data_IF_541184936672
#
_entry.id   IF_541184936672
#
_cell.length_a   1.000
_cell.length_b   1.000
_cell.length_c   1.000
_cell.angle_alpha   90.00
_cell.angle_beta   90.00
_cell.angle_gamma   90.00
#
_symmetry.space_group_name_H-M   'P 1'
#
loop_
_entity.id
_entity.type
_entity.pdbx_description
1 polymer ?
#
# COMPACT_ATOMS: atom_id res chain seq x y z
N UNK A 1 50.08 -14.22 6.60
CA UNK A 1 49.63 -13.64 7.23
C UNK A 1 48.31 -12.41 6.64
N UNK A 2 48.41 -11.91 5.92
CA UNK A 2 47.76 -10.99 5.52
C UNK A 2 46.27 -11.19 5.06
N UNK A 3 45.96 -12.46 4.26
CA UNK A 3 44.53 -12.78 4.03
C UNK A 3 43.96 -12.96 4.93
N UNK A 4 44.01 -13.52 6.00
CA UNK A 4 43.13 -13.70 7.32
C UNK A 4 42.91 -12.27 7.84
N UNK A 5 43.44 -10.87 7.95
CA UNK A 5 42.84 -9.95 8.19
C UNK A 5 42.01 -9.18 7.16
N UNK A 6 42.57 -9.59 6.00
CA UNK A 6 41.42 -9.01 5.34
C UNK A 6 39.98 -9.90 5.25
N UNK A 7 40.32 -11.10 5.07
CA UNK A 7 38.89 -11.75 5.47
C UNK A 7 38.00 -11.10 6.83
N UNK A 8 39.26 -11.01 7.66
CA UNK A 8 37.97 -10.81 8.88
C UNK A 8 37.68 -9.56 9.14
N UNK A 9 38.28 -8.54 8.47
CA UNK A 9 37.73 -7.06 8.24
C UNK A 9 36.48 -7.17 7.13
N UNK A 10 36.53 -8.17 5.72
CA UNK A 10 35.52 -7.82 5.15
C UNK A 10 33.91 -8.25 5.66
N UNK A 11 34.77 -9.97 6.79
CA UNK A 11 33.19 -10.39 7.10
C UNK A 11 32.91 -9.26 8.13
N UNK A 12 33.50 -8.66 9.16
CA UNK A 12 32.81 -7.83 10.05
C UNK A 12 32.12 -6.73 9.05
N UNK A 13 32.74 -5.90 8.15
CA UNK A 13 32.06 -4.97 7.62
C UNK A 13 30.76 -5.61 6.90
N UNK A 14 30.63 -7.02 6.42
CA UNK A 14 29.32 -7.19 6.07
C UNK A 14 28.48 -7.79 7.15
N UNK A 15 28.56 -8.13 8.37
CA UNK A 15 27.46 -8.64 9.42
C UNK A 15 27.61 -7.14 10.07
N UNK A 16 28.25 -6.12 10.02
CA UNK A 16 27.77 -4.61 10.67
C UNK A 16 27.26 -4.27 9.96
N UNK A 17 26.89 -4.34 7.50
CA UNK A 17 25.65 -3.95 7.47
C UNK A 17 24.94 -4.99 7.56
N UNK A 18 24.90 -5.93 8.02
CA UNK A 18 23.65 -6.60 8.20
C UNK A 18 23.11 -6.72 9.41
N UNK A 19 23.49 -6.15 10.66
CA UNK A 19 23.60 -5.78 12.08
C UNK A 19 22.66 -4.17 12.03
N UNK A 20 22.97 -3.56 10.82
CA UNK A 20 22.79 -1.89 10.73
C UNK A 20 21.87 -1.65 9.58
N UNK A 21 20.94 -2.80 9.14
CA UNK A 21 19.79 -2.47 8.48
C UNK A 21 18.85 -1.54 8.96
N UNK A 22 19.25 -0.63 8.75
CA UNK A 22 18.26 1.32 9.30
C UNK A 22 16.83 1.33 8.15
N UNK A 23 16.05 1.40 8.76
CA UNK A 23 14.95 1.93 8.21
C UNK A 23 14.98 3.22 7.67
N UNK A 24 14.70 3.41 5.71
CA UNK A 24 14.78 4.48 5.20
C UNK A 24 13.06 4.66 5.16
N UNK A 25 13.30 5.88 6.29
CA UNK A 25 12.20 6.35 6.61
C UNK A 25 11.71 7.13 5.62
N UNK A 26 12.50 7.98 4.51
CA UNK A 26 12.75 8.88 3.48
C UNK A 26 11.95 8.09 2.91
N UNK A 27 11.65 7.09 2.11
CA UNK A 27 11.40 6.01 1.11
C UNK A 27 9.82 5.67 1.93
N UNK A 28 9.81 5.50 2.97
CA UNK A 28 8.49 5.28 3.33
C UNK A 28 7.79 6.73 3.47
N UNK A 29 7.91 7.59 3.73
CA UNK A 29 7.23 8.54 3.38
C UNK A 29 6.91 9.10 1.78
N UNK A 30 7.90 9.05 1.23
CA UNK A 30 7.29 9.16 0.17
C UNK A 30 6.37 8.35 -0.29
N UNK A 31 6.13 6.58 -0.54
CA UNK A 31 5.39 5.92 -0.54
C UNK A 31 3.73 6.19 0.35
N UNK A 32 4.02 6.15 1.33
CA UNK A 32 2.96 7.18 2.06
C UNK A 32 1.83 8.01 1.55
N UNK A 33 2.88 9.06 0.95
CA UNK A 33 2.29 9.87 0.47
C UNK A 33 1.48 9.87 -1.44
N UNK A 34 2.14 8.83 -1.90
CA UNK A 34 1.58 8.38 -3.19
C UNK A 34 0.71 7.27 -2.77
N UNK A 35 0.41 6.71 -1.50
CA UNK A 35 -0.81 5.51 -1.14
C UNK A 35 -1.39 6.48 -1.08
N UNK A 36 -1.50 7.56 -0.09
CA UNK A 36 -3.06 8.46 0.33
C UNK A 36 -3.26 9.07 -0.88
N UNK A 37 -2.67 9.92 -2.27
CA UNK A 37 -3.26 10.09 -3.72
C UNK A 37 -3.94 9.15 -4.06
N UNK A 38 -3.37 7.65 -4.17
CA UNK A 38 -4.19 6.31 -4.52
C UNK A 38 -5.27 6.35 -4.02
N UNK A 39 -5.44 6.01 -2.98
CA UNK A 39 -6.24 5.66 -1.99
C UNK A 39 -7.32 6.98 -2.39
N UNK A 40 -7.15 8.08 -2.25
CA UNK A 40 -8.24 9.30 -2.50
C UNK A 40 -8.93 9.15 -4.16
N UNK A 41 -7.87 8.74 -4.76
CA UNK A 41 -8.58 8.66 -6.35
C UNK A 41 -9.59 7.27 -5.85
N UNK A 42 -9.12 6.40 -5.62
CA UNK A 42 -9.88 5.07 -5.67
C UNK A 42 -11.10 5.25 -5.11
N UNK A 43 -11.32 6.01 -3.99
CA UNK A 43 -12.46 6.38 -3.12
C UNK A 43 -13.27 7.15 -3.77
N UNK A 44 -12.83 8.28 -4.80
CA UNK A 44 -13.43 9.43 -5.48
C UNK A 44 -13.94 8.20 -6.61
N UNK A 45 -13.39 7.53 -7.49
CA UNK A 45 -14.26 7.02 -8.34
C UNK A 45 -15.29 6.14 -7.63
N UNK A 46 -15.16 5.23 -6.24
CA UNK A 46 -15.96 4.48 -5.74
C UNK A 46 -17.58 5.03 -5.61
N UNK A 47 -17.65 6.50 -5.09
CA UNK A 47 -18.42 7.17 -4.82
C UNK A 47 -19.27 7.64 -6.22
N UNK A 48 -18.39 7.83 -7.18
CA UNK A 48 -18.59 8.62 -8.51
C UNK A 48 -19.17 7.71 -9.60
N UNK A 49 -18.73 6.04 -9.32
CA UNK A 49 -18.92 4.93 -10.62
C UNK A 49 -20.53 4.95 -11.29
N UNK A 50 -21.36 4.72 -9.45
CA UNK A 50 -23.29 4.83 -10.10
C UNK A 50 -22.94 5.77 -10.27
N UNK A 51 -23.30 7.07 -9.55
CA UNK A 51 -24.48 7.99 -10.36
C UNK A 51 -23.78 8.74 -11.65
N UNK A 52 -22.36 8.44 -11.50
CA UNK A 52 -22.24 8.65 -13.20
C UNK A 52 -22.49 8.08 -14.73
N UNK A 53 -22.23 7.01 -14.41
CA UNK A 53 -23.01 5.53 -14.89
C UNK A 53 -24.81 5.64 -15.23
N UNK A 54 -24.74 6.29 -14.58
CA UNK A 54 -26.69 6.39 -13.92
C UNK A 54 -27.20 7.30 -15.11
N UNK A 55 -26.30 8.73 -14.72
CA UNK A 55 -26.86 10.03 -15.61
C UNK A 55 -26.22 9.95 -16.56
N UNK A 56 -25.33 8.88 -17.56
CA UNK A 56 -25.62 8.52 -18.81
C UNK A 56 -26.13 7.80 -19.86
N UNK A 57 -26.72 6.57 -19.00
CA UNK A 57 -27.80 6.11 -19.77
C UNK A 57 -28.46 5.32 -18.57
N UNK A 58 -29.81 5.82 -18.87
CA UNK A 58 -30.74 5.10 -17.60
C UNK A 58 -31.02 3.77 -17.71
N UNK A 59 -30.60 2.92 -18.57
CA UNK A 59 -31.22 1.86 -18.88
C UNK A 59 -30.17 0.48 -17.87
N UNK A 60 -29.49 1.64 -18.12
CA UNK A 60 -27.93 0.47 -17.13
C UNK A 60 -28.42 -0.05 -15.95
N UNK A 61 -28.72 -1.32 -15.45
CA UNK A 61 -28.39 -2.39 -14.28
C UNK A 61 -27.79 -2.50 -13.55
N UNK A 62 -28.38 -2.39 -12.47
CA UNK A 62 -27.32 -2.33 -11.39
C UNK A 62 -26.18 -3.57 -11.10
N UNK A 63 -27.17 -4.58 -11.67
CA UNK A 63 -25.69 -6.04 -12.01
C UNK A 63 -25.19 -5.62 -13.43
N UNK A 64 -24.79 -4.94 -13.89
CA UNK A 64 -23.68 -3.95 -14.93
C UNK A 64 -22.84 -3.66 -14.26
N UNK A 65 -22.82 -2.58 -13.18
CA UNK A 65 -22.14 -1.96 -12.29
C UNK A 65 -20.94 -3.16 -11.39
N UNK A 66 -21.88 -4.21 -11.07
CA UNK A 66 -21.80 -4.87 -10.16
C UNK A 66 -19.77 -5.87 -10.47
N UNK A 67 -20.74 -6.32 -12.23
CA UNK A 67 -19.26 -6.75 -13.48
C UNK A 67 -18.47 -5.59 -13.44
N UNK A 68 -18.59 -4.31 -13.79
CA UNK A 68 -17.79 -3.51 -13.77
C UNK A 68 -16.26 -3.47 -12.30
N UNK A 69 -16.95 -3.49 -11.26
CA UNK A 69 -16.32 -3.61 -9.86
C UNK A 69 -15.43 -4.62 -10.16
N UNK A 70 -16.31 -6.37 -9.92
CA UNK A 70 -15.66 -7.31 -10.73
C UNK A 70 -14.58 -7.48 -11.32
N UNK A 71 -14.65 -6.70 -12.52
CA UNK A 71 -13.25 -6.40 -13.44
C UNK A 71 -12.58 -5.80 -13.03
N UNK A 72 -12.92 -4.54 -12.82
CA UNK A 72 -12.02 -3.73 -11.49
C UNK A 72 -10.91 -4.73 -10.55
N UNK A 73 -11.53 -5.50 -9.86
CA UNK A 73 -10.48 -6.50 -8.85
C UNK A 73 -10.18 -7.42 -9.74
N UNK A 74 -10.54 -8.03 -10.42
CA UNK A 74 -9.62 -9.01 -11.45
C UNK A 74 -8.51 -8.62 -12.50
N UNK A 75 -8.48 -7.20 -12.82
CA UNK A 75 -7.71 -6.14 -13.17
C UNK A 75 -6.33 -6.24 -11.99
N UNK A 76 -7.16 -5.65 -10.86
CA UNK A 76 -6.23 -5.55 -9.54
C UNK A 76 -5.34 -6.90 -9.30
N UNK A 77 -5.94 -7.89 -8.93
CA UNK A 77 -5.65 -9.02 -9.05
C UNK A 77 -4.28 -9.59 -10.14
N UNK A 78 -4.31 -9.68 -11.02
CA UNK A 78 -3.93 -10.33 -12.20
C UNK A 78 -2.22 -9.40 -12.19
N UNK A 79 -2.87 -7.64 -12.14
CA UNK A 79 -1.55 -6.71 -12.32
C UNK A 79 -0.78 -6.63 -10.52
N UNK A 80 -1.37 -6.71 -10.01
CA UNK A 80 -0.66 -6.95 -8.88
C UNK A 80 0.47 -8.65 -8.49
N UNK A 81 0.01 -9.59 -9.34
CA UNK A 81 0.90 -10.96 -9.45
C UNK A 81 2.19 -10.20 -10.48
N UNK A 82 1.43 -9.69 -11.77
CA UNK A 82 2.59 -9.21 -12.66
C UNK A 82 3.58 -8.78 -11.93
N UNK A 83 3.44 -7.63 -11.04
CA UNK A 83 4.03 -6.29 -10.53
C UNK A 83 4.91 -6.98 -9.50
N UNK A 84 4.47 -8.09 -8.53
CA UNK A 84 5.38 -8.96 -7.69
C UNK A 84 6.37 -9.59 -8.48
N UNK A 85 5.82 -10.38 -9.47
CA UNK A 85 6.88 -11.56 -10.24
C UNK A 85 7.72 -9.77 -10.88
N UNK A 86 7.39 -8.77 -11.06
CA UNK A 86 8.42 -8.53 -12.15
C UNK A 86 9.11 -7.68 -10.78
N UNK A 87 8.85 -6.74 -9.64
CA UNK A 87 9.66 -6.51 -8.53
C UNK A 87 10.97 -7.32 -8.27
N UNK A 88 10.35 -9.20 -7.74
CA UNK A 88 10.97 -9.86 -7.77
C UNK A 88 12.13 -10.06 -8.06
N UNK A 89 12.09 -10.28 -9.59
CA UNK A 89 12.81 -10.31 -10.85
C UNK A 89 13.49 -8.94 -11.23
N UNK A 90 12.94 -7.70 -10.90
CA UNK A 90 13.99 -6.72 -11.11
C UNK A 90 14.97 -6.40 -9.20
N UNK A 91 14.65 -6.62 -8.62
CA UNK A 91 15.13 -6.51 -7.19
C UNK A 91 14.77 -4.78 -6.79
N UNK A 92 13.94 -4.19 -7.83
CA UNK A 92 13.27 -2.68 -7.46
C UNK A 92 12.11 -2.67 -7.58
N UNK A 93 11.29 -2.36 -6.87
CA UNK A 93 9.71 -1.67 -6.46
C UNK A 93 9.23 -0.46 -7.33
N UNK A 94 10.16 0.21 -7.99
CA UNK A 94 10.04 1.84 -8.93
C UNK A 94 9.35 1.42 -9.81
N UNK A 95 9.83 0.49 -10.72
CA UNK A 95 9.31 0.50 -12.08
C UNK A 95 7.73 0.13 -12.01
N UNK A 96 7.19 -1.05 -11.28
CA UNK A 96 5.41 -1.54 -11.59
C UNK A 96 4.68 -0.30 -10.61
N UNK A 97 5.04 0.87 -9.61
CA UNK A 97 4.52 1.29 -9.12
C UNK A 97 4.47 2.60 -10.27
N UNK A 98 5.62 3.35 -10.82
CA UNK A 98 5.74 4.25 -11.74
C UNK A 98 4.77 3.71 -12.82
N UNK A 99 4.78 2.29 -13.25
CA UNK A 99 3.79 2.03 -14.47
C UNK A 99 2.55 2.07 -14.17
N UNK A 100 2.04 1.38 -13.21
CA UNK A 100 0.71 1.05 -11.94
C UNK A 100 0.78 2.51 -12.50
N UNK A 101 1.05 4.15 -12.02
CA UNK A 101 0.53 5.20 -11.90
C UNK A 101 0.63 6.09 -13.08
N UNK A 102 1.41 5.73 -14.09
CA UNK A 102 0.96 6.37 -15.71
C UNK A 102 -0.10 5.94 -15.90
N UNK A 103 -0.75 4.43 -15.99
CA UNK A 103 -2.21 3.84 -16.47
C UNK A 103 -2.87 4.62 -15.12
N UNK A 104 -3.10 4.49 -14.10
CA UNK A 104 -3.53 5.77 -13.55
C UNK A 104 -4.06 6.50 -13.61
N UNK A 105 -3.48 7.53 -14.31
CA UNK A 105 -3.82 8.63 -15.28
C UNK A 105 -4.26 8.76 -16.21
N UNK A 106 -3.73 7.68 -17.05
CA UNK A 106 -4.40 7.28 -18.31
C UNK A 106 -5.65 7.01 -18.20
N UNK A 107 -6.32 6.19 -17.07
CA UNK A 107 -7.48 5.55 -17.13
C UNK A 107 -8.16 6.43 -16.30
N UNK A 108 -8.08 7.22 -15.70
CA UNK A 108 -8.37 8.26 -14.42
C UNK A 108 -9.03 9.86 -16.17
N UNK A 109 -8.15 10.36 -16.63
CA UNK A 109 -8.67 10.92 -17.89
C UNK A 109 -9.67 9.99 -18.81
N UNK A 110 -9.32 9.00 -19.48
CA UNK A 110 -10.16 8.69 -20.42
C UNK A 110 -11.80 8.55 -19.15
N UNK A 111 -12.02 8.14 -18.35
CA UNK A 111 -12.94 7.64 -17.40
C UNK A 111 -13.65 9.25 -17.51
N UNK A 112 -13.11 10.65 -17.08
CA UNK A 112 -13.46 12.06 -17.19
C UNK A 112 -13.83 12.19 -18.69
N UNK A 113 -13.41 11.51 -19.69
CA UNK A 113 -14.04 12.08 -21.35
C UNK A 113 -15.16 11.05 -21.74
N UNK A 114 -15.71 9.95 -20.93
CA UNK A 114 -16.28 9.04 -20.96
C UNK A 114 -17.74 9.15 -22.11
N UNK A 115 -18.00 10.57 -21.85
CA UNK A 115 -18.74 11.50 -22.19
C UNK A 115 -18.70 11.80 -23.35
N UNK A 116 -17.92 11.80 -24.29
CA UNK A 116 -17.42 12.19 -25.49
C UNK A 116 -17.45 11.30 -26.21
N UNK A 117 -17.89 9.77 -25.87
CA UNK A 117 -17.86 8.37 -26.55
C UNK A 117 -19.45 8.08 -27.22
N UNK A 118 -19.83 8.44 -28.48
CA UNK A 118 -20.95 8.54 -28.88
C UNK A 118 -22.08 7.61 -28.99
N UNK A 119 -21.21 6.42 -29.22
CA UNK A 119 -22.19 4.93 -29.48
C UNK A 119 -21.47 3.91 -28.34
N UNK A 120 -22.37 3.55 -27.21
CA UNK A 120 -21.77 1.75 -26.71
C UNK A 120 -21.09 2.38 -25.54
N UNK A 121 -21.70 3.48 -24.79
CA UNK A 121 -20.49 3.95 -23.65
C UNK A 121 -20.60 2.93 -22.54
N UNK A 122 -21.79 1.90 -22.33
CA UNK A 122 -21.21 0.73 -21.55
C UNK A 122 -20.24 0.24 -21.67
N UNK A 123 -19.72 -0.09 -22.93
CA UNK A 123 -18.22 -0.84 -23.29
C UNK A 123 -16.61 0.18 -22.84
N UNK A 124 -17.00 1.27 -23.24
CA UNK A 124 -15.99 2.17 -22.74
C UNK A 124 -15.81 2.99 -21.49
N UNK A 125 -16.95 2.03 -20.25
CA UNK A 125 -17.03 2.21 -18.81
C UNK A 125 -16.36 0.81 -18.41
N UNK A 126 -16.64 0.19 -18.68
CA UNK A 126 -15.82 -1.57 -18.85
C UNK A 126 -14.24 -1.35 -19.20
N UNK A 127 -13.70 -1.07 -20.23
CA UNK A 127 -12.56 -0.51 -20.44
C UNK A 127 -11.80 0.43 -19.70
N UNK A 128 -12.46 1.29 -19.11
CA UNK A 128 -11.39 2.30 -18.16
C UNK A 128 -11.74 1.32 -16.60
N UNK A 129 -12.81 0.32 -16.22
CA UNK A 129 -12.66 0.23 -15.25
C UNK A 129 -11.28 -0.94 -14.93
N UNK A 130 -11.37 -2.16 -16.10
CA UNK A 130 -9.99 -2.92 -16.39
C UNK A 130 -8.73 -2.21 -15.95
N UNK A 131 -8.31 -0.64 -16.78
CA UNK A 131 -7.45 -0.14 -16.43
C UNK A 131 -7.32 0.79 -15.03
N UNK A 132 -8.41 0.91 -14.52
CA UNK A 132 -7.93 1.70 -13.46
C UNK A 132 -8.04 0.13 -12.30
N UNK A 133 -8.13 -1.19 -12.64
CA UNK A 133 -8.09 -2.41 -11.91
C UNK A 133 -6.48 -2.67 -11.76
N UNK A 134 -6.28 -2.34 -12.94
CA UNK A 134 -4.95 -2.71 -13.77
C UNK A 134 -3.61 -1.51 -12.83
N UNK A 135 -3.91 -0.21 -12.93
CA UNK A 135 -3.29 0.51 -12.05
C UNK A 135 -3.23 0.34 -10.60
N UNK A 136 -4.30 0.03 -10.23
CA UNK A 136 -4.32 0.02 -8.46
C UNK A 136 -3.74 -1.37 -8.11
N UNK A 137 -3.69 -2.42 -8.92
CA UNK A 137 -3.00 -3.73 -8.71
C UNK A 137 -1.47 -3.47 -8.65
N UNK A 138 -0.77 -2.70 -9.90
CA UNK A 138 0.59 -1.88 -10.07
C UNK A 138 1.04 -1.15 -8.63
N UNK A 139 0.27 -0.94 -8.70
CA UNK A 139 0.74 0.80 -7.34
C UNK A 139 0.62 -0.31 -6.29
N UNK A 140 -0.05 -1.22 -5.99
CA UNK A 140 -0.17 -1.92 -4.37
C UNK A 140 1.04 -2.50 -4.13
N UNK A 141 2.41 -2.94 -5.08
CA UNK A 141 3.17 -3.06 -4.82
C UNK A 141 4.24 -2.46 -3.86
N UNK A 142 3.70 -1.11 -3.51
CA UNK A 142 4.03 -0.50 -2.53
C UNK A 142 4.68 -1.13 -0.81
N UNK A 143 3.21 -2.15 -1.21
CA UNK A 143 3.52 -2.97 0.15
C UNK A 143 4.33 -3.87 0.49
N UNK A 144 5.08 -4.75 -0.78
CA UNK A 144 6.12 -5.71 -0.80
C UNK A 144 7.40 -4.27 -0.22
N UNK A 145 7.36 -2.95 -0.82
CA UNK A 145 8.31 -2.41 -0.66
C UNK A 145 8.50 -2.08 0.84
N UNK A 146 7.35 -1.72 1.72
CA UNK A 146 7.14 -1.19 3.15
C UNK A 146 7.83 -2.30 3.93
N UNK A 147 6.87 -3.34 3.57
CA UNK A 147 7.97 -4.89 4.54
C UNK A 147 9.30 -4.86 4.00
N UNK A 148 10.18 -4.86 2.98
CA UNK A 148 11.73 -4.85 3.16
C UNK A 148 12.26 -3.69 3.48
N UNK A 149 11.79 -2.40 3.13
CA UNK A 149 12.18 -1.32 3.54
C UNK A 149 12.53 -0.88 5.37
N UNK A 150 11.66 -1.76 5.98
CA UNK A 150 11.32 -1.59 7.13
C UNK A 150 12.12 -2.81 8.27
N UNK A 151 12.72 -2.35 8.87
CA UNK A 151 13.17 -3.39 10.31
C UNK A 151 12.24 -4.25 10.76
N UNK A 152 12.21 -5.11 11.69
CA UNK A 152 11.30 -5.75 12.06
C UNK A 152 10.17 -5.11 13.84
N UNK A 153 11.44 -4.37 14.45
CA UNK A 153 11.08 -3.39 15.15
C UNK A 153 9.84 -2.02 15.02
N UNK A 154 10.54 -2.06 13.64
CA UNK A 154 10.07 -0.51 12.83
C UNK A 154 9.03 -0.92 12.08
N UNK A 155 8.44 -1.62 11.82
CA UNK A 155 7.69 -2.60 10.83
C UNK A 155 6.11 -2.11 11.07
N UNK A 156 5.84 -2.45 12.10
CA UNK A 156 4.57 -2.33 12.97
C UNK A 156 4.22 -0.88 12.75
N UNK A 157 5.05 -0.11 13.20
CA UNK A 157 4.84 1.90 12.97
C UNK A 157 4.76 2.23 11.43
N UNK A 158 5.90 1.86 10.84
CA UNK A 158 5.56 2.22 9.23
C UNK A 158 4.40 1.17 8.76
N UNK A 159 3.87 0.37 8.84
CA UNK A 159 2.45 0.06 8.80
C UNK A 159 1.29 0.81 9.12
N UNK A 160 1.24 1.48 10.67
CA UNK A 160 0.30 2.18 10.97
C UNK A 160 0.13 3.51 10.47
N UNK A 161 1.51 4.42 10.12
CA UNK A 161 1.91 5.24 9.09
C UNK A 161 0.72 5.44 7.69
N UNK A 162 1.37 4.22 7.28
CA UNK A 162 0.43 4.13 6.10
C UNK A 162 -0.46 4.05 6.00
N UNK A 163 -1.03 2.80 6.96
CA UNK A 163 -2.65 2.74 7.23
C UNK A 163 -3.22 3.68 7.67
N UNK A 164 -2.92 4.90 8.35
CA UNK A 164 -3.62 6.27 8.50
C UNK A 164 -3.69 7.37 7.26
N UNK A 165 -2.58 6.73 6.59
CA UNK A 165 -2.34 7.69 5.53
C UNK A 165 -3.66 7.18 4.11
N UNK A 166 -3.90 5.90 4.00
CA UNK A 166 -5.00 5.23 3.19
C UNK A 166 -6.06 5.57 3.79
N UNK A 167 -6.55 5.78 5.15
CA UNK A 167 -7.67 6.01 5.58
C UNK A 167 -8.47 7.72 5.09
N UNK A 168 -7.30 8.70 5.42
CA UNK A 168 -7.45 9.71 5.02
C UNK A 168 -7.69 9.98 3.70
N UNK A 169 -7.02 9.17 2.92
CA UNK A 169 -7.36 9.47 1.25
C UNK A 169 -8.50 8.89 0.79
N UNK A 170 -9.14 8.01 1.84
CA UNK A 170 -10.58 7.25 1.65
C UNK A 170 -11.43 8.19 2.06
N UNK A 171 -11.37 9.39 2.85
CA UNK A 171 -12.11 10.12 3.32
C UNK A 171 -12.29 11.64 2.59
N UNK A 172 -11.01 12.06 2.07
CA UNK A 172 -11.13 12.93 1.26
C UNK A 172 -11.47 12.62 -0.18
N UNK A 173 -11.17 11.42 -0.56
CA UNK A 173 -12.28 11.16 -2.33
C UNK A 173 -13.70 11.28 -1.89
N UNK A 174 -14.97 11.07 -1.13
CA UNK A 174 -16.27 11.63 -1.50
C UNK A 174 -16.40 13.36 -0.96
N UNK A 175 -15.46 13.59 -0.15
CA UNK A 175 -15.77 14.85 -0.41
C UNK A 175 -14.93 15.56 -1.20
N UNK A 176 -14.39 15.40 -2.33
CA UNK A 176 -13.39 15.95 -3.27
C UNK A 176 -14.94 16.02 -4.44
N UNK A 177 -15.63 15.33 -4.32
CA UNK A 177 -16.88 14.97 -5.53
C UNK A 177 -18.03 16.07 -4.90
N UNK A 178 -17.80 15.86 -3.30
CA UNK A 178 -18.95 16.97 -2.89
C UNK A 178 -18.68 18.12 -3.29
N UNK A 179 -17.46 18.95 -3.08
CA UNK A 179 -16.78 20.58 -3.30
C UNK A 179 -17.02 20.25 -4.70
N UNK A 180 -16.96 19.57 -5.54
CA UNK A 180 -17.03 20.06 -6.95
C UNK A 180 -18.92 19.92 -7.32
N UNK A 181 -19.60 19.16 -6.39
CA UNK A 181 -21.01 19.33 -6.90
C UNK A 181 -21.73 20.53 -6.58
N UNK A 182 -20.80 21.11 -5.17
CA UNK A 182 -21.12 22.45 -4.51
C UNK A 182 -20.94 23.63 -5.06
N UNK A 183 -19.89 23.67 -6.06
CA UNK A 183 -18.63 24.85 -7.00
C UNK A 183 -19.69 24.64 -8.54
N UNK A 184 -20.20 23.69 -9.21
CA UNK A 184 -20.64 23.42 -10.04
C UNK A 184 -21.91 22.62 -10.46
N UNK A 185 -23.15 24.44 -10.37
CA UNK A 185 -24.34 24.21 -10.04
C UNK A 185 -24.86 24.07 -11.48
N UNK A 186 -24.33 23.54 -12.69
CA UNK A 186 -24.57 24.08 -13.90
C UNK A 186 -22.91 23.45 -14.99
N UNK A 187 -23.36 22.63 -15.73
CA UNK A 187 -22.11 22.05 -16.93
C UNK A 187 -21.86 23.19 -17.82
N UNK A 188 -20.76 23.27 -17.92
CA UNK A 188 -19.87 24.28 -18.56
C UNK A 188 -19.52 23.44 -19.60
N UNK A 189 -20.18 23.44 -20.76
CA UNK A 189 -19.48 23.06 -22.32
C UNK A 189 -18.11 23.54 -22.72
N UNK A 190 -17.01 22.93 -22.05
CA UNK A 190 -15.41 24.07 -22.47
C UNK A 190 -15.75 23.90 -24.80
N UNK A 191 -14.51 24.71 -24.87
CA UNK A 191 -14.87 24.81 -26.04
C UNK A 191 -14.58 23.30 -27.75
N UNK A 192 -13.94 23.00 -26.43
CA UNK A 192 -13.41 21.42 -27.13
C UNK A 192 -14.05 20.12 -27.22
N UNK A 193 -15.17 20.55 -27.13
CA UNK A 193 -16.56 19.49 -26.90
C UNK A 193 -16.85 18.31 -25.34
N UNK A 194 -15.30 19.03 -24.49
CA UNK A 194 -15.78 18.51 -23.17
C UNK A 194 -16.72 18.84 -22.47
N UNK A 195 -17.65 18.43 -21.68
CA UNK A 195 -18.44 18.69 -20.70
C UNK A 195 -18.11 18.73 -19.18
N UNK A 196 -17.63 19.66 -18.57
CA UNK A 196 -17.54 19.93 -17.29
C UNK A 196 -18.71 19.72 -16.75
N UNK A 197 -18.75 18.45 -16.31
CA UNK A 197 -20.30 18.29 -15.28
C UNK A 197 -19.80 17.82 -13.72
N UNK A 198 -20.81 17.87 -13.31
CA UNK A 198 -20.80 17.49 -11.59
C UNK A 198 -19.53 16.40 -11.41
N UNK A 199 -19.44 15.07 -12.33
CA UNK A 199 -19.14 13.88 -12.28
C UNK A 199 -17.76 13.48 -12.65
N UNK A 200 -17.60 14.70 -14.27
CA UNK A 200 -16.22 14.77 -14.49
C UNK A 200 -15.13 15.25 -14.08
N UNK A 201 -15.41 17.01 -13.22
CA UNK A 201 -14.74 17.77 -12.56
C UNK A 201 -13.63 17.03 -11.34
N UNK A 202 -14.41 16.24 -10.62
CA UNK A 202 -13.97 15.44 -9.53
C UNK A 202 -12.43 14.81 -10.33
N UNK A 203 -13.00 14.10 -11.48
CA UNK A 203 -12.03 13.07 -12.09
C UNK A 203 -10.52 13.65 -12.89
N UNK A 204 -11.19 14.80 -13.38
CA UNK A 204 -9.76 15.61 -13.93
C UNK A 204 -9.30 16.20 -12.67
N UNK A 205 -9.46 16.41 -11.82
CA UNK A 205 -8.62 16.85 -10.28
C UNK A 205 -7.81 15.49 -9.59
N UNK A 206 -8.90 14.78 -9.64
CA UNK A 206 -8.00 12.92 -9.54
C UNK A 206 -6.76 12.86 -10.52
N UNK A 207 -6.77 13.33 -11.86
CA UNK A 207 -5.98 13.04 -12.51
C UNK A 207 -4.78 14.28 -11.89
N UNK A 208 -4.54 15.19 -11.51
CA UNK A 208 -4.05 16.18 -11.47
C UNK A 208 -2.92 15.51 -10.38
N UNK A 209 -3.85 14.96 -9.36
CA UNK A 209 -3.34 14.51 -7.93
C UNK A 209 -2.83 13.32 -8.01
N UNK A 210 -2.98 12.16 -9.27
CA UNK A 210 -2.24 11.40 -9.52
C UNK A 210 -0.81 11.72 -10.36
N UNK A 211 -0.64 12.95 -11.33
CA UNK A 211 0.24 13.08 -11.73
C UNK A 211 1.59 14.21 -10.56
N UNK A 212 0.92 14.64 -9.50
CA UNK A 212 1.82 15.08 -8.72
C UNK A 212 2.57 13.37 -7.66
N UNK A 213 1.51 12.65 -7.34
CA UNK A 213 1.92 11.23 -7.16
C UNK A 213 3.08 10.92 -8.28
N UNK A 214 3.04 10.54 -9.17
CA UNK A 214 4.06 10.61 -10.04
C UNK A 214 5.11 11.15 -10.23
N UNK A 215 5.36 12.36 -10.19
CA UNK A 215 6.56 13.32 -9.89
C UNK A 215 7.07 12.99 -8.73
N UNK A 216 6.46 12.98 -7.42
CA UNK A 216 7.04 12.48 -6.38
C UNK A 216 7.72 10.91 -5.94
N UNK A 217 7.51 10.38 -7.07
CA UNK A 217 8.10 8.74 -7.37
C UNK A 217 9.41 9.34 -8.01
N UNK A 218 8.86 10.16 -9.02
CA UNK A 218 10.38 10.46 -10.08
C UNK A 218 11.26 10.99 -9.23
N UNK A 219 11.03 11.97 -8.41
CA UNK A 219 12.07 13.17 -7.67
C UNK A 219 12.43 11.93 -6.22
N UNK A 220 11.81 11.66 -5.91
CA UNK A 220 11.57 11.06 -4.65
C UNK A 220 12.20 9.56 -4.26
N UNK A 221 12.26 8.38 -4.94
CA UNK A 221 11.62 7.47 -4.88
C UNK A 221 13.09 6.70 -5.07
N UNK A 222 13.94 6.13 -4.20
CA UNK A 222 14.87 5.36 -4.99
C UNK A 222 14.32 3.58 -5.52
N UNK A 223 13.80 3.25 -4.26
CA UNK A 223 13.03 1.66 -4.99
C UNK A 223 13.58 0.64 -4.79
N UNK A 224 15.06 0.60 -3.89
CA UNK A 224 15.52 -0.74 -4.20
C UNK A 224 15.46 -1.82 -3.19
N UNK A 225 14.69 -2.80 -3.17
CA UNK A 225 15.16 -3.85 -2.26
C UNK A 225 16.11 -4.50 -2.29
N UNK A 226 16.44 -4.32 -0.44
CA UNK A 226 17.58 -5.16 -0.04
C UNK A 226 16.98 -6.29 -0.02
N UNK A 227 17.33 -7.51 -0.89
CA UNK A 227 17.35 -8.79 -1.02
C UNK A 227 17.64 -9.24 0.76
N UNK A 228 17.52 -10.17 1.41
CA UNK A 228 17.62 -10.97 2.58
C UNK A 228 19.25 -12.24 1.29
N UNK A 229 20.15 -12.04 2.10
CA UNK A 229 21.03 -12.68 1.80
C UNK A 229 20.93 -14.20 1.78
N UNK A 230 20.73 -14.25 0.39
CA UNK A 230 20.46 -15.95 0.28
C UNK A 230 21.55 -16.41 0.62
N UNK A 231 21.67 -17.69 1.48
CA UNK A 231 23.46 -17.82 1.71
C UNK A 231 23.69 -18.92 0.38
N UNK A 232 24.46 -18.80 -0.20
CA UNK A 232 25.01 -19.30 -1.78
C UNK A 232 25.08 -20.49 -1.61
N UNK A 233 24.40 -21.34 -1.93
CA UNK A 233 24.38 -22.88 -2.30
C UNK A 233 25.51 -22.99 -3.33
N UNK A 234 26.45 -22.73 -3.75
CA UNK A 234 27.66 -23.15 -4.94
C UNK A 234 27.65 -24.51 -4.85
N UNK A 235 26.90 -24.92 -6.22
CA UNK A 235 26.99 -25.90 -7.22
C UNK A 235 27.91 -25.98 -7.65
N UNK A 236 29.18 -26.02 -7.48
CA UNK A 236 30.22 -26.74 -8.40
C UNK A 236 31.01 -28.19 -7.92
N UNK A 237 30.77 -29.41 -8.77
CA UNK A 237 31.74 -30.14 -8.86
C UNK A 237 33.07 -30.47 -7.91
N UNK A 238 33.31 -31.57 -7.61
CA UNK A 238 33.78 -32.63 -7.55
C UNK A 238 35.42 -31.95 -7.08
N UNK A 239 35.55 -32.05 -5.94
CA UNK A 239 36.71 -32.77 -5.35
C UNK A 239 36.61 -33.73 -3.98
N UNK A 240 36.65 -34.48 -3.41
CA UNK A 240 37.01 -35.38 -2.19
C UNK A 240 37.92 -34.65 -2.20
N UNK A 241 37.79 -33.86 -0.71
CA UNK A 241 38.73 -34.20 1.19
C UNK A 241 38.87 -33.10 1.95
N UNK A 242 38.37 -33.34 2.59
CA UNK A 242 39.01 -33.02 4.49
C UNK A 242 38.94 -31.20 4.45
N UNK A 243 38.82 -31.61 5.82
CA UNK A 243 39.04 -29.88 6.70
C UNK A 243 37.81 -28.95 6.76
N UNK A 244 36.95 -29.46 8.04
CA UNK A 244 36.03 -28.69 8.22
C UNK A 244 36.30 -27.16 8.45
N UNK A 245 36.18 -26.02 7.71
CA UNK A 245 35.90 -24.39 7.92
C UNK A 245 35.13 -23.97 7.60
N UNK A 246 33.46 -24.01 8.68
CA UNK A 246 32.56 -23.01 8.36
C UNK A 246 32.52 -22.11 9.29
N UNK A 247 33.26 -20.87 8.89
CA UNK A 247 32.81 -19.37 9.84
C UNK A 247 31.72 -19.42 10.83
N UNK A 248 31.75 -19.43 11.97
CA UNK A 248 30.56 -19.24 12.58
C UNK A 248 31.31 -17.93 13.29
N UNK A 249 30.05 -16.85 12.76
CA UNK A 249 30.24 -15.71 13.73
C UNK A 249 29.04 -15.35 15.08
N UNK A 250 29.39 -15.81 15.79
CA UNK A 250 28.59 -15.79 17.54
C UNK A 250 28.28 -14.83 17.81
N UNK A 251 27.21 -14.12 17.60
CA UNK A 251 26.87 -12.92 18.36
C UNK A 251 25.98 -13.59 19.26
N UNK A 252 26.05 -13.27 20.77
CA UNK A 252 25.15 -13.44 21.81
C UNK A 252 24.43 -12.21 22.10
N UNK A 253 23.30 -12.09 21.37
CA UNK A 253 22.43 -11.41 22.32
C UNK A 253 21.49 -11.98 23.34
N UNK A 254 21.61 -11.76 24.33
CA UNK A 254 20.73 -12.04 25.47
C UNK A 254 19.51 -10.97 25.45
N UNK A 255 18.17 -12.24 25.39
CA UNK A 255 16.87 -10.78 25.20
C UNK A 255 16.95 -10.79 26.34
N UNK A 256 16.59 -9.49 27.28
CA UNK A 256 15.79 -9.01 27.93
C UNK A 256 16.37 -7.84 28.55
N UNK A 257 16.80 -6.58 28.32
CA UNK A 257 17.53 -5.54 28.89
C UNK A 257 16.81 -4.45 28.37
N UNK A 258 16.72 -3.16 29.28
CA UNK A 258 16.22 -2.05 28.50
C UNK A 258 17.15 -1.38 27.36
N UNK A 259 17.00 -0.53 26.62
CA UNK A 259 17.77 -0.12 25.54
C UNK A 259 18.92 0.79 26.06
N UNK A 260 19.45 1.14 26.88
CA UNK A 260 20.32 2.08 27.65
C UNK A 260 21.70 1.59 27.83
N UNK A 261 21.69 -0.35 28.06
CA UNK A 261 22.93 -0.57 28.53
C UNK A 261 23.61 -1.25 27.21
N UNK A 262 23.15 -1.02 25.73
CA UNK A 262 23.69 -1.56 25.20
C UNK A 262 24.89 -0.54 24.33
N UNK A 263 25.49 0.75 24.88
CA UNK A 263 26.27 0.70 24.44
C UNK A 263 27.54 0.90 25.18
N UNK A 264 27.64 -0.14 26.33
CA UNK A 264 29.13 -0.62 26.77
C UNK A 264 29.36 -1.92 27.26
N UNK A 265 29.32 -2.50 26.10
CA UNK A 265 29.55 -4.38 25.76
C UNK A 265 30.91 -3.97 24.72
N UNK A 266 31.86 -3.86 25.86
CA UNK A 266 33.20 -3.64 25.30
C UNK A 266 33.69 -5.44 24.65
N UNK A 267 34.00 -5.78 23.60
CA UNK A 267 34.41 -7.17 23.02
C UNK A 267 35.99 -7.65 23.84
N UNK A 268 35.75 -8.13 24.87
CA UNK A 268 37.03 -9.02 25.27
C UNK A 268 37.00 -10.30 24.31
N UNK A 269 37.81 -10.63 23.48
CA UNK A 269 38.66 -11.90 23.33
C UNK A 269 39.04 -12.74 24.00
N UNK A 270 38.12 -13.86 24.43
CA UNK A 270 38.37 -14.86 25.68
C UNK A 270 39.03 -15.94 24.43
N UNK A 271 40.24 -16.78 24.65
CA UNK A 271 40.83 -17.56 23.55
C UNK A 271 40.15 -18.98 23.88
N UNK A 272 40.06 -19.86 22.93
CA UNK A 272 39.68 -21.07 22.80
C UNK A 272 40.54 -22.48 24.05
N UNK A 273 39.24 -22.18 25.06
CA UNK A 273 38.96 -23.50 25.80
C UNK A 273 38.62 -24.77 25.15
N UNK A 274 39.00 -26.11 25.14
CA UNK A 274 38.31 -27.13 24.46
C UNK A 274 37.20 -27.50 25.14
N UNK A 275 36.32 -26.90 24.49
CA UNK A 275 34.52 -27.35 24.92
C UNK A 275 34.10 -27.16 23.21
N UNK A 276 33.84 -27.62 22.30
CA UNK A 276 32.75 -27.21 21.34
C UNK A 276 31.84 -27.28 21.32
N UNK A 277 31.51 -26.18 21.46
CA UNK A 277 29.75 -25.58 21.74
C UNK A 277 28.99 -25.83 20.75
N UNK A 278 27.93 -27.16 20.74
CA UNK A 278 27.08 -27.79 19.81
C UNK A 278 26.68 -26.33 19.05
N UNK A 279 26.74 -26.38 17.75
CA UNK A 279 26.36 -25.53 16.82
C UNK A 279 24.26 -25.83 17.16
N UNK A 280 23.68 -25.11 17.86
CA UNK A 280 22.29 -25.72 16.85
C UNK A 280 21.87 -24.32 16.06
N UNK A 281 21.65 -26.04 15.08
CA UNK A 281 20.66 -24.82 14.13
C UNK A 281 19.85 -24.08 14.54
N UNK A 282 19.89 -23.20 14.09
CA UNK A 282 18.11 -21.78 14.22
C UNK A 282 17.10 -23.04 13.86
N UNK A 283 15.95 -23.83 15.58
CA UNK A 283 15.43 -24.57 15.12
C UNK A 283 14.11 -24.42 14.03
N UNK A 284 14.21 -25.22 13.08
CA UNK A 284 13.27 -24.82 11.94
C UNK A 284 11.88 -24.17 12.37
N UNK A 285 11.77 -22.75 11.36
CA UNK A 285 10.65 -21.75 12.02
C UNK A 285 9.36 -22.56 11.50
N UNK A 286 8.69 -23.70 12.78
CA UNK A 286 7.55 -24.30 12.35
C UNK A 286 6.57 -23.59 12.11
N UNK A 287 6.08 -23.00 10.61
CA UNK A 287 4.97 -22.55 10.21
C UNK A 287 3.69 -22.67 11.25
N UNK A 288 3.09 -22.02 11.66
CA UNK A 288 1.91 -22.23 12.55
C UNK A 288 1.07 -21.83 11.37
N UNK A 289 0.77 -23.18 10.80
CA UNK A 289 -0.17 -23.37 9.75
C UNK A 289 -1.57 -22.56 10.10
N UNK A 290 -2.05 -22.86 10.77
CA UNK A 290 -3.30 -22.86 11.95
C UNK A 290 -4.06 -20.91 11.93
N UNK A 291 -2.89 -20.57 12.24
CA UNK A 291 -2.14 -18.38 12.57
C UNK A 291 -2.45 -18.04 10.88
N UNK A 292 -1.87 -18.90 9.82
CA UNK A 292 -1.69 -18.51 8.32
C UNK A 292 -3.33 -18.80 7.95
N UNK A 293 -3.70 -20.12 7.91
CA UNK A 293 -5.23 -20.51 7.15
C UNK A 293 -6.42 -19.18 8.48
N UNK A 294 -6.23 -18.82 9.43
CA UNK A 294 -7.05 -17.77 9.94
C UNK A 294 -6.93 -16.42 9.85
N UNK A 295 -5.56 -16.51 9.38
CA UNK A 295 -5.35 -15.08 8.77
C UNK A 295 -5.91 -14.46 6.93
N UNK A 296 -5.49 -16.14 5.91
CA UNK A 296 -6.38 -15.88 5.37
C UNK A 296 -7.53 -15.71 5.11
N UNK A 297 -8.67 -16.62 5.70
CA UNK A 297 -9.87 -16.39 6.19
C UNK A 297 -10.14 -15.28 6.24
N UNK A 298 -9.71 -14.51 7.72
CA UNK A 298 -10.31 -13.32 7.91
C UNK A 298 -9.88 -11.79 6.66
N UNK A 299 -8.89 -12.51 6.01
CA UNK A 299 -8.63 -11.59 4.90
C UNK A 299 -9.91 -11.57 3.56
N UNK A 300 -10.22 -12.73 3.41
CA UNK A 300 -11.42 -13.02 2.65
C UNK A 300 -12.40 -12.87 3.09
N UNK A 301 -12.47 -12.65 4.33
CA UNK A 301 -14.20 -12.16 4.62
C UNK A 301 -14.23 -10.72 4.77
N UNK A 302 -12.98 -10.08 5.19
CA UNK A 302 -12.98 -8.68 4.79
C UNK A 302 -13.31 -8.25 3.67
N UNK A 303 -12.48 -9.06 2.29
CA UNK A 303 -12.31 -8.65 1.27
C UNK A 303 -14.01 -8.70 0.76
N UNK A 304 -14.64 -10.04 1.13
CA UNK A 304 -16.09 -10.02 0.81
C UNK A 304 -16.89 -9.14 0.88
N UNK A 305 -17.13 -8.75 1.83
CA UNK A 305 -17.49 -7.69 3.48
C UNK A 305 -17.57 -6.18 1.98
N UNK A 306 -16.03 -5.90 2.08
CA UNK A 306 -15.58 -4.59 1.38
C UNK A 306 -16.69 -4.56 -0.63
N UNK A 307 -16.13 -6.04 -1.13
CA UNK A 307 -16.57 -6.00 -2.42
C UNK A 307 -18.73 -5.81 -2.30
N UNK A 308 -18.73 -6.70 -0.84
CA UNK A 308 -20.55 -6.04 -1.21
C UNK A 308 -20.78 -4.75 -1.12
N UNK A 309 -20.47 -4.13 0.33
CA UNK A 309 -20.60 -2.44 0.12
C UNK A 309 -20.01 -1.83 -0.86
N UNK A 310 -18.79 -1.94 -1.87
CA UNK A 310 -18.67 -1.10 -2.78
C UNK A 310 -19.60 -1.65 -3.82
N UNK A 311 -20.47 -2.93 -4.24
CA UNK A 311 -20.66 -3.11 -5.41
C UNK A 311 -22.54 -2.78 -5.45
N UNK A 312 -22.80 -2.86 -3.85
CA UNK A 312 -24.31 -2.47 -3.55
C UNK A 312 -24.68 -1.37 -2.97
N UNK A 313 -23.44 -0.78 -2.19
CA UNK A 313 -23.95 0.04 -1.04
C UNK A 313 -25.06 1.28 -1.84
N UNK A 314 -24.14 1.76 -3.02
CA UNK A 314 -24.21 2.88 -3.61
C UNK A 314 -25.95 3.06 -4.31
N UNK A 315 -26.07 1.87 -5.38
CA UNK A 315 -27.33 1.67 -6.18
C UNK A 315 -28.79 1.37 -4.79
N UNK A 316 -28.02 0.26 -4.03
CA UNK A 316 -29.76 -0.10 -2.50
C UNK A 316 -29.68 1.31 -2.38
N UNK A 317 -29.06 2.43 -1.71
CA UNK A 317 -29.36 3.75 -1.20
C UNK A 317 -29.91 4.28 -2.38
N UNK A 318 -29.57 4.44 -3.71
CA UNK A 318 -30.25 5.31 -4.73
C UNK A 318 -32.06 4.27 -4.70
N UNK A 319 -32.07 3.26 -5.02
CA UNK A 319 -33.42 2.78 -5.21
C UNK A 319 -34.02 2.63 -3.84
N UNK A 320 -33.69 2.16 -2.34
CA UNK A 320 -34.55 2.40 -1.35
C UNK A 320 -35.12 3.41 -1.14
N UNK A 321 -34.34 4.73 -0.81
CA UNK A 321 -34.26 6.15 -0.65
C UNK A 321 -35.06 6.94 -2.46
N UNK A 322 -34.68 6.79 -3.38
CA UNK A 322 -35.48 7.39 -4.44
C UNK A 322 -34.70 9.13 -4.59
N UNK A 323 -33.22 8.92 -4.17
CA UNK A 323 -32.22 9.77 -4.31
C UNK A 323 -31.80 9.93 -5.68
N UNK A 324 -31.41 11.10 -6.18
CA UNK A 324 -30.58 11.40 -7.34
C UNK A 324 -29.18 11.06 -6.58
N UNK A 325 -28.11 11.21 -7.84
CA UNK A 325 -26.78 10.54 -7.46
C UNK A 325 -26.23 11.80 -6.58
N UNK A 326 -26.49 13.00 -6.71
CA UNK A 326 -26.14 14.00 -5.61
C UNK A 326 -26.44 14.29 -4.52
N UNK A 327 -27.45 13.81 -4.23
CA UNK A 327 -28.01 13.59 -2.80
C UNK A 327 -27.36 12.15 -2.47
N UNK A 328 -26.67 11.25 -3.03
CA UNK A 328 -26.68 10.17 -2.14
C UNK A 328 -24.84 10.67 -1.94
N UNK A 329 -24.58 11.59 -2.98
CA UNK A 329 -23.00 11.71 -3.01
C UNK A 329 -22.85 12.39 -1.33
N UNK A 330 -23.44 14.04 -1.52
CA UNK A 330 -23.81 14.68 -0.50
C UNK A 330 -24.10 13.62 0.76
N UNK A 331 -24.91 12.87 1.00
CA UNK A 331 -25.26 12.22 2.14
C UNK A 331 -23.95 11.52 2.71
N UNK A 332 -23.41 10.72 1.48
CA UNK A 332 -22.30 10.00 1.76
C UNK A 332 -21.37 10.82 2.64
N UNK A 333 -20.95 11.64 1.70
CA UNK A 333 -19.69 12.79 2.59
C UNK A 333 -19.86 13.18 3.75
N UNK A 334 -21.61 13.46 3.94
CA UNK A 334 -21.80 14.21 5.45
C UNK A 334 -21.80 12.84 6.72
N UNK A 335 -21.80 11.76 6.25
CA UNK A 335 -21.40 10.60 6.84
C UNK A 335 -19.94 10.75 6.86
N UNK A 336 -19.05 10.81 6.26
CA UNK A 336 -17.66 10.55 6.73
C UNK A 336 -17.00 11.99 7.49
N UNK A 337 -17.73 12.76 6.89
CA UNK A 337 -17.45 13.70 8.10
C UNK A 337 -18.11 14.02 9.54
N UNK A 338 -18.94 13.52 10.13
CA UNK A 338 -19.46 12.73 11.13
C UNK A 338 -18.37 12.00 11.67
N UNK A 339 -18.25 11.05 11.15
CA UNK A 339 -16.87 9.56 11.61
C UNK A 339 -15.66 10.23 11.93
N UNK A 340 -15.61 11.46 11.09
CA UNK A 340 -14.22 11.77 10.81
C UNK A 340 -13.99 13.04 12.70
N UNK A 341 -14.96 13.33 12.59
CA UNK A 341 -15.42 14.30 13.96
C UNK A 341 -15.42 12.97 14.84
N UNK A 342 -16.39 12.03 15.15
CA UNK A 342 -16.49 11.57 16.12
C UNK A 342 -15.01 10.90 16.21
N UNK A 343 -14.33 10.67 15.58
CA UNK A 343 -12.83 9.46 15.34
C UNK A 343 -11.84 11.01 16.20
N UNK A 344 -12.54 12.27 16.06
CA UNK A 344 -11.26 13.41 16.30
C UNK A 344 -11.62 13.62 17.62
N UNK A 345 -12.98 13.34 18.36
CA UNK A 345 -13.37 13.34 19.98
C UNK A 345 -12.76 12.48 20.51
N UNK A 346 -12.61 11.15 20.15
CA UNK A 346 -12.38 9.88 20.60
C UNK A 346 -10.58 10.11 21.12
N UNK A 347 -9.81 10.13 19.84
CA UNK A 347 -8.48 11.08 19.63
C UNK A 347 -8.15 11.74 20.96
N UNK A 348 -8.76 13.11 20.96
CA UNK A 348 -8.90 14.19 22.48
C UNK A 348 -8.88 13.27 24.07
N UNK A 349 -10.10 12.47 23.60
CA UNK A 349 -10.14 11.84 25.01
C UNK A 349 -8.68 10.99 25.37
N UNK A 350 -8.49 10.13 24.30
CA UNK A 350 -7.55 9.23 24.46
C UNK A 350 -5.99 9.97 25.03
N UNK A 351 -6.04 11.78 24.40
CA UNK A 351 -4.59 12.48 24.96
C UNK A 351 -5.08 12.74 26.28
N UNK A 352 -6.13 13.27 26.53
CA UNK A 352 -7.04 13.88 27.84
C UNK A 352 -6.42 12.85 28.85
N UNK A 353 -6.97 11.74 28.73
CA UNK A 353 -7.06 10.33 29.08
C UNK A 353 -5.56 10.15 29.87
N UNK A 354 -4.55 9.66 28.84
CA UNK A 354 -2.77 9.63 28.59
C UNK A 354 -2.34 10.71 29.66
N UNK A 355 -3.00 12.52 29.46
CA UNK A 355 -2.12 13.83 30.22
C UNK A 355 -2.38 13.46 31.08
N UNK A 356 -4.10 13.15 32.12
CA UNK A 356 -4.05 13.09 33.14
C UNK A 356 -3.27 12.12 34.16
N UNK A 357 -2.95 10.53 33.21
CA UNK A 357 -2.23 9.30 33.93
C UNK A 357 -1.02 9.60 34.17
N UNK A 358 -0.66 10.64 33.27
CA UNK A 358 1.14 10.86 33.42
C UNK A 358 1.47 12.43 34.72
N UNK A 359 -0.16 12.92 34.78
CA UNK A 359 -0.10 13.77 35.91
C UNK A 359 -0.36 13.19 36.85
N UNK A 360 -0.79 12.01 37.35
CA UNK A 360 -0.97 11.21 38.36
C UNK A 360 0.29 10.45 39.02
N UNK A 361 0.99 10.22 37.96
CA UNK A 361 2.15 9.36 37.95
C UNK A 361 3.52 10.18 38.48
N UNK A 362 3.82 11.55 38.28
CA UNK A 362 4.74 12.45 38.41
C UNK A 362 4.25 13.28 39.72
#
# INVERSE_FOLDING_TARGET
MTVSSDLHRSSKSSIDALLLHKTDWRSIYFITSVAMMDSMRISTVLSNSWPYISSLDPEITENFNGLGVSVYTLGAALASLLAGWISNKLSHTRPPIMAGQIIAIVSTLLYANLELIPYNRRYGFFVCQILLGISNGAIQTWRVHVAMSSTDHDRSKANSIIGFSLNIGFILGPLTVMLFTRLLSTSIRLPWGVQLSIYTAPMYFMAFMSIIGLILIIIGFDGKMDKPHKPHGDEDNGVSNNCDQKWAIKSKVQLGTSPIDAEKAHLEIVPSSDDTPKVERPKSFQFDWVAILACIVARLCICFLILYLTALAVPYSMTTFGWSGEQMVAFYAEILIFILIFYFEILILILVFILVFILILF
#
